data_IF_833897060611
#
_entry.id   IF_833897060611
#
_cell.length_a   1.000
_cell.length_b   1.000
_cell.length_c   1.000
_cell.angle_alpha   90.00
_cell.angle_beta   90.00
_cell.angle_gamma   90.00
#
_symmetry.space_group_name_H-M   'P 1'
#
loop_
_entity.id
_entity.type
_entity.pdbx_description
1 polymer ?
#
# COMPACT_ATOMS: atom_id res chain seq x y z
N UNK A 1 29.96 36.08 10.76
CA UNK A 1 29.34 34.97 10.57
C UNK A 1 28.63 35.26 9.69
N UNK A 2 27.34 35.54 10.12
CA UNK A 2 25.85 35.79 9.98
C UNK A 2 26.01 36.46 8.02
N UNK A 3 26.48 37.64 7.65
CA UNK A 3 26.71 37.68 6.37
C UNK A 3 27.37 37.34 6.06
N UNK A 4 28.59 36.83 5.95
CA UNK A 4 29.29 36.16 5.03
C UNK A 4 28.11 34.51 4.93
N UNK A 5 27.56 34.08 5.85
CA UNK A 5 26.57 32.99 5.13
C UNK A 5 25.66 33.02 3.92
N UNK A 6 24.27 34.26 4.81
CA UNK A 6 23.25 34.53 4.57
C UNK A 6 22.82 35.93 3.85
N UNK A 7 24.15 36.92 3.60
CA UNK A 7 23.94 37.83 3.06
C UNK A 7 24.91 37.83 1.71
N UNK A 8 25.88 39.00 1.55
CA UNK A 8 26.34 39.36 0.81
C UNK A 8 27.81 39.12 1.08
N UNK A 9 28.39 37.83 0.74
CA UNK A 9 29.37 37.50 1.01
C UNK A 9 30.66 37.81 0.30
N UNK A 10 30.95 38.41 -0.63
CA UNK A 10 32.04 38.45 -1.61
C UNK A 10 32.44 39.56 -0.94
N UNK A 11 32.09 41.06 -0.77
CA UNK A 11 32.35 41.66 -0.46
C UNK A 11 33.09 41.64 1.07
N UNK A 12 32.30 40.96 2.01
CA UNK A 12 32.83 40.26 3.03
C UNK A 12 34.57 39.57 3.26
N UNK A 13 34.51 38.61 1.90
CA UNK A 13 35.26 37.57 1.92
C UNK A 13 36.74 38.63 1.26
N UNK A 14 36.69 39.42 0.26
CA UNK A 14 37.68 40.23 -0.30
C UNK A 14 38.21 41.37 0.43
N UNK A 15 37.46 42.08 1.71
CA UNK A 15 38.30 43.02 2.79
C UNK A 15 38.84 41.68 3.23
N UNK A 16 38.47 40.61 4.08
CA UNK A 16 39.55 39.92 4.27
C UNK A 16 41.04 39.52 4.02
N UNK A 17 40.55 38.71 2.93
CA UNK A 17 41.62 38.71 1.78
C UNK A 17 42.62 39.74 1.50
N UNK A 18 42.49 40.90 1.18
CA UNK A 18 43.39 42.42 0.89
C UNK A 18 43.63 43.06 2.65
N UNK A 19 43.18 42.66 3.18
CA UNK A 19 43.95 43.51 4.50
C UNK A 19 44.11 42.39 5.92
N UNK A 20 44.52 40.90 5.23
CA UNK A 20 45.12 40.13 6.39
C UNK A 20 45.87 39.38 5.73
N UNK A 21 45.23 38.16 4.78
CA UNK A 21 46.29 37.36 3.99
C UNK A 21 45.33 37.03 2.82
N UNK A 22 45.52 36.65 1.67
CA UNK A 22 45.26 35.39 0.74
C UNK A 22 44.83 34.26 0.79
N UNK A 23 45.53 33.48 1.89
CA UNK A 23 44.71 32.37 2.80
C UNK A 23 43.42 32.39 3.43
N UNK A 24 42.53 33.45 3.79
CA UNK A 24 41.37 33.58 3.73
C UNK A 24 40.22 33.23 3.07
N UNK A 25 40.56 33.42 2.15
CA UNK A 25 39.83 33.19 0.45
C UNK A 25 39.71 31.69 0.47
N UNK A 26 41.00 30.93 0.80
CA UNK A 26 40.28 29.64 0.97
C UNK A 26 39.78 29.11 1.68
N UNK A 27 39.66 29.92 2.93
CA UNK A 27 38.36 29.42 3.92
C UNK A 27 37.43 29.64 3.51
N UNK A 28 37.25 30.75 3.19
CA UNK A 28 35.92 31.89 2.99
C UNK A 28 35.01 30.43 1.66
N UNK A 29 35.45 30.07 0.87
CA UNK A 29 35.17 29.07 -0.25
C UNK A 29 34.90 27.76 0.54
N UNK A 30 35.91 27.26 1.29
CA UNK A 30 35.17 26.14 2.02
C UNK A 30 34.11 26.22 3.33
N UNK A 31 34.17 27.24 3.40
CA UNK A 31 32.95 27.66 4.54
C UNK A 31 31.52 27.64 3.78
N UNK A 32 32.09 28.34 2.52
CA UNK A 32 30.53 28.51 1.58
C UNK A 32 30.06 27.10 0.83
N UNK A 33 31.11 26.20 0.77
CA UNK A 33 30.49 24.64 0.32
C UNK A 33 30.34 23.82 0.98
N UNK A 34 30.35 24.35 2.23
CA UNK A 34 30.31 23.10 3.67
C UNK A 34 28.91 23.74 4.53
N UNK A 35 28.89 24.99 4.76
CA UNK A 35 27.51 25.50 5.35
C UNK A 35 26.31 26.17 4.03
N UNK A 36 26.64 26.61 2.91
CA UNK A 36 25.86 27.36 2.20
C UNK A 36 25.34 25.56 1.58
N UNK A 37 25.93 24.68 0.89
CA UNK A 37 25.81 23.41 0.01
C UNK A 37 25.02 22.72 1.03
N UNK A 38 25.71 21.99 2.14
CA UNK A 38 25.51 20.87 3.11
C UNK A 38 24.23 21.26 3.95
N UNK A 39 24.51 22.63 4.55
CA UNK A 39 23.66 22.71 5.54
C UNK A 39 22.48 23.19 5.21
N UNK A 40 22.26 24.51 4.20
CA UNK A 40 21.40 24.87 3.77
C UNK A 40 20.37 23.69 3.11
N UNK A 41 21.26 23.18 2.02
CA UNK A 41 20.23 22.33 1.36
C UNK A 41 19.57 21.10 1.96
N UNK A 42 20.56 21.17 3.32
CA UNK A 42 19.39 20.01 4.16
C UNK A 42 18.65 20.56 5.03
N UNK A 43 18.46 21.86 5.35
CA UNK A 43 17.29 22.32 6.08
C UNK A 43 16.18 22.84 5.21
N UNK A 44 16.66 22.79 3.72
CA UNK A 44 15.71 23.29 2.37
C UNK A 44 14.87 21.93 2.61
N UNK A 45 15.61 21.10 2.23
CA UNK A 45 14.65 19.80 2.17
C UNK A 45 13.88 19.22 3.05
N UNK A 46 14.57 19.25 4.40
CA UNK A 46 13.51 18.86 5.73
C UNK A 46 12.38 19.64 6.18
N UNK A 47 12.49 20.85 5.35
CA UNK A 47 11.02 22.07 4.94
C UNK A 47 10.25 21.62 3.99
N UNK A 48 10.63 21.45 2.84
CA UNK A 48 10.05 21.22 2.19
C UNK A 48 9.52 19.63 2.08
N UNK A 49 10.10 18.63 2.72
CA UNK A 49 9.24 17.46 3.51
C UNK A 49 8.41 17.25 4.57
N UNK A 50 8.60 18.23 5.35
CA UNK A 50 7.47 18.82 6.33
C UNK A 50 6.00 19.62 5.55
N UNK A 51 6.38 20.55 4.79
CA UNK A 51 5.52 20.88 4.10
C UNK A 51 4.72 19.59 3.03
N UNK A 52 5.40 18.73 2.19
CA UNK A 52 5.00 17.73 1.74
C UNK A 52 3.68 16.66 2.88
N UNK A 53 4.63 16.61 3.93
CA UNK A 53 3.57 15.75 4.80
C UNK A 53 2.54 16.41 5.22
N UNK A 54 2.77 17.98 5.79
CA UNK A 54 1.03 18.67 5.88
C UNK A 54 -0.02 19.27 4.70
N UNK A 55 1.00 19.02 3.87
CA UNK A 55 0.04 18.82 2.40
C UNK A 55 -1.01 17.52 2.24
N UNK A 56 0.19 16.08 2.66
CA UNK A 56 -0.74 14.76 2.32
C UNK A 56 -1.28 14.54 3.63
N UNK A 57 -1.34 15.59 4.69
CA UNK A 57 -2.58 15.45 5.94
C UNK A 57 -3.78 16.35 5.64
N UNK A 58 -3.62 16.87 4.38
CA UNK A 58 -4.90 17.62 3.82
C UNK A 58 -6.01 16.44 3.96
N UNK A 59 -7.19 16.68 4.84
CA UNK A 59 -8.27 15.69 4.57
C UNK A 59 -8.93 15.92 3.12
N UNK A 60 -9.07 17.12 2.53
CA UNK A 60 -9.05 17.60 1.22
C UNK A 60 -8.89 16.69 0.25
N UNK A 61 -7.21 16.52 0.53
CA UNK A 61 -6.60 15.74 -0.69
C UNK A 61 -6.54 14.16 -0.42
N UNK A 62 -6.98 13.71 0.68
CA UNK A 62 -7.23 12.25 0.84
C UNK A 62 -8.98 12.13 0.46
N UNK A 63 -9.62 12.75 0.84
CA UNK A 63 -11.16 12.69 -0.04
C UNK A 63 -11.04 12.74 -1.37
N UNK A 64 -9.95 13.05 -1.95
CA UNK A 64 -10.23 13.21 -3.52
C UNK A 64 -9.29 12.17 -3.93
N UNK A 65 -8.38 11.90 -3.30
CA UNK A 65 -7.46 10.52 -3.61
C UNK A 65 -8.49 9.19 -3.46
N UNK A 66 -9.17 9.28 -2.47
CA UNK A 66 -10.27 8.15 -2.25
C UNK A 66 -10.85 8.10 -3.26
N UNK A 67 -11.63 9.24 -3.77
CA UNK A 67 -12.62 9.96 -4.68
C UNK A 67 -12.06 9.15 -6.14
N UNK A 68 -10.87 9.40 -6.57
CA UNK A 68 -10.25 9.15 -7.52
C UNK A 68 -9.79 7.69 -7.88
N UNK A 69 -9.29 7.23 -7.01
CA UNK A 69 -8.92 5.56 -6.97
C UNK A 69 -10.69 4.88 -6.93
N UNK A 70 -11.79 5.21 -6.46
CA UNK A 70 -12.92 5.03 -6.80
C UNK A 70 -13.64 4.55 -8.39
N UNK A 71 -12.88 6.12 -9.04
CA UNK A 71 -13.58 6.22 -10.40
C UNK A 71 -12.69 5.20 -11.12
N UNK A 72 -11.53 5.12 -10.66
CA UNK A 72 -10.27 4.55 -11.48
C UNK A 72 -10.82 2.52 -11.28
N UNK A 73 -11.28 2.66 -10.20
CA UNK A 73 -11.97 0.92 -9.96
C UNK A 73 -12.58 1.03 -10.68
N UNK A 74 -13.91 1.71 -10.85
CA UNK A 74 -15.30 1.66 -11.63
C UNK A 74 -15.00 1.03 -12.83
N UNK A 75 -14.08 2.13 -13.51
CA UNK A 75 -14.15 2.31 -14.87
C UNK A 75 -13.44 0.59 -15.34
N UNK A 76 -12.31 0.48 -14.85
CA UNK A 76 -11.67 -0.61 -14.78
C UNK A 76 -12.63 -1.54 -14.73
N UNK A 77 -14.01 -1.95 -14.33
CA UNK A 77 -14.56 -3.09 -13.72
C UNK A 77 -16.10 -3.05 -14.91
N UNK A 78 -16.40 -1.50 -15.12
CA UNK A 78 -17.12 -1.47 -16.26
C UNK A 78 -16.08 -2.03 -17.80
N UNK A 79 -14.88 -1.92 -17.74
CA UNK A 79 -14.43 -2.54 -19.03
C UNK A 79 -14.34 -3.87 -19.09
N UNK A 80 -14.11 -4.45 -17.81
CA UNK A 80 -13.91 -6.10 -17.68
C UNK A 80 -15.28 -6.79 -18.27
N UNK A 81 -16.35 -5.73 -17.47
CA UNK A 81 -17.56 -6.12 -17.61
C UNK A 81 -18.33 -6.16 -19.22
N UNK A 82 -17.94 -4.97 -19.82
CA UNK A 82 -18.26 -5.18 -21.39
C UNK A 82 -17.48 -6.05 -22.19
N UNK A 83 -16.24 -6.49 -21.43
CA UNK A 83 -15.72 -7.83 -22.00
C UNK A 83 -15.90 -8.85 -21.80
N UNK A 84 -16.40 -9.49 -20.49
CA UNK A 84 -17.55 -10.90 -19.77
C UNK A 84 -18.61 -10.93 -20.24
N UNK A 85 -19.53 -10.00 -20.88
CA UNK A 85 -21.03 -10.57 -20.75
C UNK A 85 -20.74 -10.24 -22.24
N UNK A 86 -20.70 -11.59 -23.19
CA UNK A 86 -21.01 -11.75 -24.28
C UNK A 86 -22.38 -12.22 -24.93
N UNK A 87 -22.96 -12.38 -23.74
CA UNK A 87 -24.27 -12.60 -23.97
C UNK A 87 -25.39 -11.34 -23.98
N UNK A 88 -24.20 -9.94 -23.89
CA UNK A 88 -24.91 -8.60 -23.92
C UNK A 88 -26.60 -8.68 -23.00
N UNK A 89 -26.43 -9.66 -22.26
CA UNK A 89 -27.80 -9.47 -21.15
C UNK A 89 -27.37 -8.46 -20.18
N UNK A 90 -26.72 -7.81 -19.81
CA UNK A 90 -26.39 -6.93 -18.28
C UNK A 90 -25.99 -7.51 -17.72
N UNK A 91 -25.59 -9.13 -17.72
CA UNK A 91 -25.12 -9.52 -15.98
C UNK A 91 -23.99 -10.61 -17.06
N UNK A 92 -23.14 -11.05 -15.94
CA UNK A 92 -22.36 -12.11 -15.77
C UNK A 92 -22.79 -13.87 -15.15
N UNK A 93 -22.74 -14.50 -16.49
CA UNK A 93 -23.59 -15.77 -16.24
C UNK A 93 -22.11 -16.44 -15.33
N UNK A 94 -22.07 -17.59 -14.52
CA UNK A 94 -21.58 -18.27 -14.02
C UNK A 94 -19.65 -18.80 -14.95
N UNK A 95 -20.81 -19.21 -15.92
CA UNK A 95 -19.83 -20.10 -17.58
C UNK A 95 -19.11 -18.93 -17.89
N UNK A 96 -19.68 -18.23 -18.32
CA UNK A 96 -18.83 -17.08 -19.15
C UNK A 96 -17.87 -15.86 -17.79
N UNK A 97 -18.08 -16.23 -16.51
CA UNK A 97 -17.17 -15.63 -15.60
C UNK A 97 -15.86 -16.50 -15.23
N UNK A 98 -16.04 -17.88 -15.54
CA UNK A 98 -15.24 -19.38 -15.78
C UNK A 98 -14.70 -19.32 -17.13
N UNK A 99 -15.30 -19.16 -18.48
CA UNK A 99 -14.65 -18.67 -19.72
C UNK A 99 -13.43 -17.54 -19.59
N UNK A 100 -13.64 -16.43 -18.78
CA UNK A 100 -13.33 -14.93 -18.70
C UNK A 100 -11.86 -15.37 -17.85
N UNK A 101 -12.17 -16.21 -16.67
CA UNK A 101 -10.76 -16.66 -16.10
C UNK A 101 -9.73 -17.39 -16.14
N UNK A 102 -10.25 -18.63 -16.88
CA UNK A 102 -9.56 -19.23 -17.89
C UNK A 102 -8.39 -18.68 -18.82
N UNK A 103 -8.60 -17.32 -19.15
CA UNK A 103 -7.78 -16.74 -19.70
C UNK A 103 -6.56 -15.76 -19.06
N UNK A 104 -5.50 -16.10 -18.91
CA UNK A 104 -4.29 -16.00 -18.12
C UNK A 104 -3.99 -14.49 -18.28
N UNK A 105 -3.84 -13.77 -18.95
CA UNK A 105 -4.13 -12.24 -19.06
C UNK A 105 -4.65 -11.54 -18.13
N UNK A 106 -6.33 -12.34 -18.00
CA UNK A 106 -7.38 -12.30 -17.12
C UNK A 106 -6.74 -12.33 -16.07
N UNK A 107 -6.76 -13.56 -15.76
CA UNK A 107 -6.74 -14.29 -14.32
C UNK A 107 -5.02 -13.02 -13.56
N UNK A 108 -4.00 -12.55 -14.98
CA UNK A 108 -3.27 -12.56 -13.79
C UNK A 108 -3.29 -10.51 -13.53
N UNK A 109 -4.23 -10.11 -14.71
CA UNK A 109 -4.98 -8.95 -14.28
C UNK A 109 -5.69 -8.64 -12.85
N UNK A 110 -6.46 -9.91 -12.84
CA UNK A 110 -7.43 -9.78 -11.41
C UNK A 110 -6.31 -10.29 -9.95
N UNK A 111 -5.21 -10.98 -10.07
CA UNK A 111 -4.51 -11.36 -9.11
C UNK A 111 -3.94 -9.63 -8.83
N UNK A 112 -3.50 -8.73 -9.99
CA UNK A 112 -2.50 -7.77 -10.37
C UNK A 112 -3.69 -6.62 -9.13
N UNK A 113 -4.72 -6.85 -9.44
CA UNK A 113 -5.90 -6.14 -8.31
C UNK A 113 -6.02 -7.00 -7.01
N UNK A 114 -5.50 -7.75 -6.43
CA UNK A 114 -5.53 -8.17 -5.35
C UNK A 114 -6.67 -9.30 -5.02
N UNK A 115 -6.77 -9.59 -6.18
CA UNK A 115 -8.56 -10.59 -6.02
C UNK A 115 -7.62 -12.73 -6.13
N UNK A 116 -7.70 -13.41 -5.88
CA UNK A 116 -7.41 -14.67 -5.54
C UNK A 116 -8.61 -15.28 -6.53
N UNK A 117 -8.07 -15.54 -7.60
CA UNK A 117 -8.82 -16.67 -8.99
C UNK A 117 -8.50 -17.94 -8.86
N UNK A 118 -7.84 -18.75 -7.74
CA UNK A 118 -7.37 -20.06 -8.10
C UNK A 118 -8.59 -21.33 -7.83
N UNK A 119 -10.08 -20.20 -7.27
CA UNK A 119 -11.06 -20.93 -7.30
C UNK A 119 -12.39 -19.72 -7.71
N UNK A 120 -12.06 -19.70 -9.04
CA UNK A 120 -13.41 -18.89 -9.65
C UNK A 120 -14.73 -18.99 -9.39
N UNK A 121 -15.23 -20.21 -9.34
CA UNK A 121 -16.31 -20.44 -8.69
C UNK A 121 -17.23 -20.08 -7.12
N UNK A 122 -15.72 -19.97 -6.18
CA UNK A 122 -16.06 -19.68 -4.98
C UNK A 122 -16.04 -17.84 -4.77
N UNK A 123 -15.05 -17.27 -5.73
CA UNK A 123 -14.71 -16.37 -6.26
C UNK A 123 -16.15 -15.15 -6.50
N UNK A 124 -16.66 -15.72 -8.01
CA UNK A 124 -18.12 -15.82 -8.18
C UNK A 124 -18.95 -15.65 -7.03
N UNK A 125 -19.68 -16.67 -6.44
CA UNK A 125 -20.17 -16.97 -5.37
C UNK A 125 -19.85 -14.86 -4.09
N UNK A 126 -18.88 -15.06 -3.96
CA UNK A 126 -18.80 -14.17 -2.88
C UNK A 126 -18.66 -12.78 -3.74
N UNK A 127 -18.75 -12.51 -4.96
CA UNK A 127 -19.23 -11.46 -5.69
C UNK A 127 -20.31 -10.94 -5.73
N UNK A 128 -20.95 -12.55 -6.17
CA UNK A 128 -22.45 -12.66 -6.23
C UNK A 128 -23.04 -12.51 -5.01
N UNK A 129 -22.85 -11.78 -3.91
CA UNK A 129 -23.08 -11.97 -2.32
C UNK A 129 -24.45 -11.12 -2.01
N UNK A 130 -25.65 -10.01 -2.85
CA UNK A 130 -26.38 -9.32 -2.39
C UNK A 130 -27.55 -10.39 -3.06
N UNK A 131 -27.97 -10.93 -4.50
CA UNK A 131 -28.88 -11.54 -5.12
C UNK A 131 -29.08 -12.72 -4.90
N UNK A 132 -27.47 -13.43 -4.80
CA UNK A 132 -27.36 -15.15 -4.61
C UNK A 132 -28.48 -15.71 -6.02
N UNK A 133 -28.56 -14.88 -7.05
CA UNK A 133 -29.20 -15.56 -8.20
C UNK A 133 -28.52 -16.11 -9.37
N UNK A 134 -27.30 -16.12 -9.39
CA UNK A 134 -26.40 -16.59 -9.82
C UNK A 134 -25.90 -15.86 -11.31
N UNK A 135 -26.50 -14.15 -11.03
CA UNK A 135 -25.34 -13.53 -12.09
C UNK A 135 -24.97 -12.64 -11.45
N UNK A 136 -24.03 -11.95 -12.01
CA UNK A 136 -23.36 -10.86 -11.25
C UNK A 136 -23.62 -9.26 -12.10
N UNK A 137 -24.24 -8.28 -11.73
CA UNK A 137 -24.55 -6.86 -12.36
C UNK A 137 -23.08 -6.40 -12.19
N UNK A 138 -23.71 -5.53 -13.09
CA UNK A 138 -22.13 -4.53 -13.04
C UNK A 138 -21.67 -3.55 -11.63
N UNK A 139 -23.27 -3.11 -11.01
CA UNK A 139 -22.74 -2.79 -9.68
C UNK A 139 -22.49 -3.84 -8.66
N UNK A 140 -22.94 -5.06 -9.02
CA UNK A 140 -22.21 -5.99 -8.00
C UNK A 140 -21.31 -6.83 -8.16
N UNK A 141 -20.17 -6.18 -9.42
CA UNK A 141 -19.07 -6.96 -9.66
C UNK A 141 -18.44 -5.92 -9.10
N UNK A 142 -18.77 -4.00 -9.55
CA UNK A 142 -17.98 -3.17 -8.58
C UNK A 142 -17.69 -3.33 -7.43
N UNK A 143 -18.67 -3.68 -6.61
CA UNK A 143 -19.27 -3.79 -5.20
C UNK A 143 -18.52 -4.78 -4.39
N UNK A 144 -18.58 -5.88 -5.14
CA UNK A 144 -18.04 -7.39 -4.54
C UNK A 144 -16.47 -7.37 -5.09
N UNK A 145 -15.69 -6.86 -6.07
CA UNK A 145 -14.58 -7.18 -6.37
C UNK A 145 -14.04 -5.76 -5.33
N UNK A 146 -14.80 -5.09 -5.28
CA UNK A 146 -13.89 -3.51 -4.22
C UNK A 146 -13.90 -3.98 -3.12
N UNK A 147 -15.28 -4.86 -2.57
CA UNK A 147 -15.49 -5.07 -0.94
C UNK A 147 -13.69 -7.10 -1.16
N UNK A 148 -13.52 -7.55 -1.70
CA UNK A 148 -12.70 -8.55 -1.86
C UNK A 148 -11.18 -8.26 -1.93
N UNK A 149 -11.21 -7.06 -2.28
CA UNK A 149 -9.48 -6.72 -2.95
C UNK A 149 -8.98 -6.41 -1.39
N UNK A 150 -7.87 -7.11 -1.26
CA UNK A 150 -7.00 -6.73 -0.51
C UNK A 150 -7.39 -7.61 0.94
N UNK A 151 -6.40 -7.21 1.94
CA UNK A 151 -6.51 -8.08 3.11
C UNK A 151 -8.13 -7.68 4.09
N UNK A 152 -8.35 -8.78 4.52
CA UNK A 152 -9.57 -8.01 5.41
C UNK A 152 -9.37 -7.28 6.46
N UNK A 153 -9.83 -5.86 6.90
CA UNK A 153 -9.56 -4.78 7.63
C UNK A 153 -9.88 -5.40 8.99
N UNK A 154 -9.44 -4.47 9.87
CA UNK A 154 -9.32 -4.80 11.78
C UNK A 154 -10.33 -4.84 12.05
N UNK A 155 -11.65 -3.95 11.02
CA UNK A 155 -13.02 -3.67 11.37
C UNK A 155 -13.93 -5.16 11.12
N UNK A 156 -13.23 -5.79 9.91
CA UNK A 156 -13.62 -6.63 9.38
C UNK A 156 -13.57 -8.20 9.75
N UNK A 157 -12.30 -8.24 10.71
CA UNK A 157 -11.89 -9.36 11.64
C UNK A 157 -12.43 -9.53 13.22
N UNK A 158 -12.92 -8.02 13.35
CA UNK A 158 -13.17 -7.74 14.89
C UNK A 158 -14.86 -7.90 14.96
N UNK A 159 -15.89 -7.92 13.91
CA UNK A 159 -16.51 -8.31 13.75
C UNK A 159 -17.33 -10.10 13.54
N UNK A 160 -16.22 -10.44 12.65
CA UNK A 160 -15.90 -11.76 12.85
C UNK A 160 -15.67 -12.65 14.79
N UNK A 161 -15.14 -11.87 15.22
CA UNK A 161 -14.64 -12.19 16.67
C UNK A 161 -16.00 -12.27 17.40
N UNK A 162 -16.74 -11.26 17.17
CA UNK A 162 -17.63 -10.70 18.20
C UNK A 162 -18.63 -11.72 16.93
N UNK A 163 -19.41 -12.59 16.26
CA UNK A 163 -20.05 -13.29 15.94
C UNK A 163 -19.59 -14.35 16.20
N UNK A 164 -18.37 -14.98 16.44
CA UNK A 164 -17.92 -16.31 16.85
C UNK A 164 -18.05 -16.50 18.57
N UNK A 165 -17.93 -15.53 18.79
CA UNK A 165 -18.66 -14.86 20.27
C UNK A 165 -19.73 -15.45 20.39
N UNK A 166 -20.71 -14.67 19.81
CA UNK A 166 -22.15 -15.11 19.95
C UNK A 166 -22.63 -16.61 19.65
N UNK A 167 -22.00 -17.12 19.07
CA UNK A 167 -22.11 -18.47 18.17
C UNK A 167 -21.62 -19.47 19.65
N UNK A 168 -20.62 -19.26 20.19
CA UNK A 168 -20.15 -19.73 21.62
C UNK A 168 -20.93 -20.00 22.59
N UNK A 169 -21.28 -18.42 23.08
CA UNK A 169 -22.59 -18.49 24.25
C UNK A 169 -23.91 -19.01 23.39
N UNK A 170 -24.27 -19.18 22.12
CA UNK A 170 -25.46 -19.90 22.33
C UNK A 170 -25.59 -21.16 22.09
N UNK A 171 -24.13 -21.60 21.72
CA UNK A 171 -24.02 -23.41 21.80
C UNK A 171 -23.44 -23.54 23.27
N UNK A 172 -23.37 -22.68 24.35
CA UNK A 172 -22.77 -23.10 25.70
C UNK A 172 -24.14 -23.27 26.03
N UNK A 173 -25.22 -22.07 25.64
CA UNK A 173 -25.99 -22.12 26.29
C UNK A 173 -27.36 -23.35 26.03
N UNK A 174 -27.26 -23.89 24.98
CA UNK A 174 -28.28 -25.20 24.85
C UNK A 174 -27.32 -26.38 25.00
N UNK A 175 -26.69 -25.94 26.75
CA UNK A 175 -25.97 -27.47 27.30
C UNK A 175 -24.82 -28.06 26.68
N UNK A 176 -24.55 -27.72 25.20
CA UNK A 176 -23.10 -28.45 24.70
C UNK A 176 -22.01 -27.33 25.53
N UNK A 177 -21.08 -28.57 26.37
CA UNK A 177 -19.96 -27.95 27.23
C UNK A 177 -19.26 -27.98 25.55
N UNK A 178 -18.62 -26.68 25.69
CA UNK A 178 -17.19 -26.92 24.36
C UNK A 178 -16.12 -27.35 25.64
N UNK A 179 -15.52 -28.61 24.81
CA UNK A 179 -14.06 -29.26 25.63
C UNK A 179 -12.95 -28.02 25.94
N UNK A 180 -12.60 -28.05 27.17
CA UNK A 180 -11.51 -26.90 27.45
C UNK A 180 -10.69 -26.95 26.12
N UNK A 181 -11.06 -26.09 25.21
CA UNK A 181 -9.90 -25.84 24.15
C UNK A 181 -8.88 -25.40 25.35
N UNK A 182 -7.75 -25.81 25.14
CA UNK A 182 -6.40 -24.85 25.85
C UNK A 182 -6.17 -23.60 25.64
N UNK A 183 -7.11 -22.57 25.98
CA UNK A 183 -6.96 -21.34 26.19
C UNK A 183 -5.31 -21.02 25.89
N UNK A 184 -4.80 -20.82 25.28
CA UNK A 184 -3.40 -20.14 25.02
C UNK A 184 -4.07 -19.03 25.18
N UNK A 185 -3.48 -18.61 26.62
CA UNK A 185 -3.96 -17.23 27.07
C UNK A 185 -3.51 -16.14 25.82
N UNK A 186 -4.28 -15.04 25.77
CA UNK A 186 -3.76 -14.12 25.03
C UNK A 186 -1.97 -13.59 25.04
N UNK A 187 -1.27 -13.92 26.44
CA UNK A 187 -0.69 -13.60 26.50
C UNK A 187 0.50 -14.94 25.84
N UNK A 188 -0.19 -16.33 25.83
CA UNK A 188 0.51 -17.02 25.23
C UNK A 188 0.56 -16.79 23.60
N UNK A 189 -0.46 -16.64 23.16
CA UNK A 189 -0.63 -16.06 21.59
C UNK A 189 0.24 -15.05 21.34
N UNK A 190 0.66 -14.22 22.05
CA UNK A 190 1.37 -13.02 21.68
C UNK A 190 3.16 -13.10 22.34
N UNK A 191 2.87 -14.27 23.31
CA UNK A 191 4.10 -14.59 23.13
C UNK A 191 4.71 -15.47 22.10
N UNK A 192 3.82 -16.11 21.33
CA UNK A 192 3.83 -16.87 20.01
C UNK A 192 4.24 -16.07 18.99
N UNK A 193 3.68 -15.03 19.06
CA UNK A 193 3.68 -14.32 17.63
C UNK A 193 5.13 -13.88 17.71
N UNK A 194 5.63 -13.09 18.97
CA UNK A 194 6.60 -12.39 19.77
C UNK A 194 8.04 -13.28 18.81
N UNK A 195 7.81 -14.34 19.50
CA UNK A 195 8.82 -15.02 19.00
C UNK A 195 9.20 -15.79 17.85
N UNK A 196 7.79 -15.46 16.54
CA UNK A 196 7.87 -15.88 15.44
C UNK A 196 8.96 -14.44 14.52
N UNK A 197 7.85 -13.48 15.20
CA UNK A 197 8.46 -11.86 14.56
C UNK A 197 10.33 -11.98 14.98
N UNK A 198 10.58 -12.41 16.22
CA UNK A 198 11.74 -12.33 16.61
C UNK A 198 12.92 -13.16 16.06
N UNK A 199 12.20 -14.62 15.12
CA UNK A 199 12.87 -15.88 14.43
C UNK A 199 12.82 -15.04 12.76
N UNK A 200 12.28 -14.36 12.88
CA UNK A 200 11.53 -13.80 11.12
C UNK A 200 12.39 -12.41 10.97
N UNK A 201 12.65 -11.61 12.11
CA UNK A 201 14.20 -10.43 12.20
C UNK A 201 15.33 -11.32 12.53
N UNK A 202 15.80 -11.96 13.59
CA UNK A 202 17.26 -12.98 13.22
C UNK A 202 17.07 -13.39 11.82
N UNK A 203 16.43 -14.42 11.06
CA UNK A 203 16.44 -14.94 9.57
C UNK A 203 16.21 -13.38 8.39
N UNK A 204 16.05 -12.61 8.69
CA UNK A 204 16.14 -11.76 7.70
C UNK A 204 17.72 -10.99 7.92
N UNK A 205 18.11 -10.56 9.56
CA UNK A 205 19.29 -10.40 9.63
C UNK A 205 20.16 -11.43 9.03
N UNK A 206 20.09 -12.41 9.12
CA UNK A 206 21.17 -13.26 8.52
C UNK A 206 21.09 -13.91 7.05
N UNK A 207 20.56 -13.25 6.20
CA UNK A 207 20.20 -13.57 4.85
C UNK A 207 20.58 -12.20 4.06
N UNK A 208 21.05 -11.18 4.80
CA UNK A 208 22.03 -9.70 3.88
C UNK A 208 22.85 -10.40 3.23
N UNK A 209 23.59 -11.66 2.93
CA UNK A 209 24.39 -12.12 2.33
C UNK A 209 24.21 -12.95 0.84
N UNK A 210 23.25 -12.93 0.40
CA UNK A 210 22.74 -13.36 -1.09
C UNK A 210 22.19 -12.26 -2.80
N UNK A 211 23.00 -11.92 -3.32
CA UNK A 211 22.85 -11.17 -4.33
C UNK A 211 21.18 -11.76 -5.12
N UNK A 212 20.60 -11.09 -5.96
CA UNK A 212 20.05 -11.31 -6.97
C UNK A 212 19.19 -10.42 -7.94
N UNK A 213 19.77 -9.66 -8.18
CA UNK A 213 19.58 -8.99 -9.89
C UNK A 213 18.31 -8.23 -9.85
N UNK A 214 17.98 -7.18 -9.14
CA UNK A 214 16.89 -5.87 -9.35
C UNK A 214 17.26 -5.43 -10.88
N UNK A 215 17.78 -5.39 -11.91
CA UNK A 215 17.85 -4.22 -12.61
C UNK A 215 17.08 -4.79 -14.11
N UNK A 216 16.40 -6.11 -14.48
CA UNK A 216 15.35 -6.62 -14.92
C UNK A 216 14.19 -5.80 -14.82
N UNK A 217 13.73 -6.03 -13.40
CA UNK A 217 12.06 -5.42 -13.32
C UNK A 217 12.47 -3.96 -12.96
N UNK A 218 13.60 -3.41 -12.57
CA UNK A 218 12.98 -1.88 -13.04
C UNK A 218 13.02 -1.32 -14.22
N UNK A 219 13.45 -2.04 -15.58
CA UNK A 219 13.42 -1.75 -17.23
C UNK A 219 11.92 -1.85 -17.63
N UNK A 220 11.05 -2.99 -16.55
CA UNK A 220 9.89 -3.41 -17.50
C UNK A 220 9.30 -2.30 -16.79
N UNK A 221 9.24 -1.92 -15.48
CA UNK A 221 8.10 -1.03 -14.88
C UNK A 221 8.27 0.49 -15.96
N UNK A 222 9.08 0.67 -16.31
CA UNK A 222 9.46 2.10 -16.84
C UNK A 222 8.56 2.05 -17.94
N UNK A 223 8.19 0.87 -18.87
CA UNK A 223 7.75 0.44 -19.94
C UNK A 223 6.39 0.97 -19.63
N UNK A 224 5.92 0.81 -18.45
CA UNK A 224 3.91 0.54 -18.27
C UNK A 224 3.73 2.31 -17.78
N UNK A 225 4.35 2.73 -17.51
CA UNK A 225 3.90 4.27 -17.39
C UNK A 225 3.93 5.45 -17.96
N UNK A 226 4.72 4.83 -19.24
CA UNK A 226 4.26 5.85 -20.14
C UNK A 226 3.26 5.65 -21.82
N UNK A 227 2.23 5.15 -20.70
CA UNK A 227 1.23 4.75 -22.36
C UNK A 227 -0.15 5.34 -20.79
#
# INVERSE_FOLDING_TARGET
MFEITLANWPPASRLLAENVSEWFMLFGVLHKLTIGFAVVSVVNGVFMQETFNVAASDDRVMIQKRKRNFQMHRLKMERFFHLADKSSDGAIDIDEFREMTEHKEVSAWLQAMELDVSDPDKLFLLIDSSRRDGRITLEELIRGVGRLKGSAKSLDVACMLEEVAKLHDLIVSQGFRPMPVAQSSPADFLAKARSKTTRLRDALGAKSTTSADGRQFSEWLRSTEDI
#
